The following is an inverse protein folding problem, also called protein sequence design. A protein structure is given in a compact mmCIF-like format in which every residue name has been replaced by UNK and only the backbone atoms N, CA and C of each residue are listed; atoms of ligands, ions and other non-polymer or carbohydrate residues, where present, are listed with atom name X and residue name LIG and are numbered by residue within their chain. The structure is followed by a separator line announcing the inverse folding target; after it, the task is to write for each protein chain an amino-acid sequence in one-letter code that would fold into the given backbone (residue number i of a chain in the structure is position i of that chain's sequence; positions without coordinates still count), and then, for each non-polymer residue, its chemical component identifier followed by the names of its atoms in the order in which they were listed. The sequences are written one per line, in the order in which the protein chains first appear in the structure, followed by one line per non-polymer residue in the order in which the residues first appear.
data_IF_689950755464
#
_entry.id   IF_689950755464
#
_cell.length_a   1.000
_cell.length_b   1.000
_cell.length_c   1.000
_cell.angle_alpha   90.00
_cell.angle_beta   90.00
_cell.angle_gamma   90.00
#
_symmetry.space_group_name_H-M   'P 1'
#
loop_
_entity.id
_entity.type
_entity.pdbx_description
1 polymer ?
#
# COMPACT_ATOMS: atom_id res chain seq x y z
N UNK A 1 -5.78 -4.79 12.82
CA UNK A 1 -4.85 -6.32 13.08
C UNK A 1 -4.07 -6.44 12.19
N UNK A 2 -2.91 -6.04 12.93
CA UNK A 2 -1.36 -5.55 12.35
C UNK A 2 -1.41 -5.97 10.87
N UNK A 3 -1.19 -4.77 10.08
CA UNK A 3 -1.03 -5.30 8.54
C UNK A 3 0.51 -5.51 8.06
N UNK A 4 1.09 -6.06 7.32
CA UNK A 4 1.82 -6.45 6.78
C UNK A 4 2.23 -6.49 5.49
N UNK A 5 3.64 -5.90 5.13
CA UNK A 5 3.74 -5.94 3.73
C UNK A 5 3.01 -6.98 2.62
N UNK A 6 3.30 -8.70 3.29
CA UNK A 6 2.33 -9.66 2.60
C UNK A 6 0.80 -9.37 1.82
N UNK A 7 0.18 -8.81 3.32
CA UNK A 7 -1.20 -7.96 3.33
C UNK A 7 -1.59 -7.16 2.35
N UNK A 8 -0.86 -7.33 1.23
CA UNK A 8 -1.10 -6.22 -0.04
C UNK A 8 -2.42 -5.52 0.18
N UNK A 9 -3.24 -6.61 -0.40
CA UNK A 9 -4.98 -6.16 -0.57
C UNK A 9 -5.39 -5.72 0.11
N UNK A 10 -5.19 -5.59 1.86
CA UNK A 10 -5.82 -5.13 2.82
C UNK A 10 -5.07 -3.39 3.47
N UNK A 11 -3.64 -3.19 2.70
CA UNK A 11 -3.00 -2.08 2.61
C UNK A 11 -3.68 -1.39 1.54
N UNK A 12 -4.27 -2.03 0.53
CA UNK A 12 -4.35 -1.54 -0.74
C UNK A 12 -5.74 -0.94 -0.51
N UNK A 13 -6.31 -1.53 0.00
CA UNK A 13 -8.12 -1.25 0.41
C UNK A 13 -8.11 -0.04 1.69
N UNK A 14 -6.83 -0.24 2.66
CA UNK A 14 -6.68 1.17 3.68
C UNK A 14 -6.18 2.54 2.91
N UNK A 15 -5.10 2.17 2.02
CA UNK A 15 -4.85 3.20 1.29
C UNK A 15 -6.09 3.46 0.07
N UNK A 16 -6.93 2.97 -0.14
CA UNK A 16 -7.90 3.11 -1.25
C UNK A 16 -8.92 4.09 -0.81
N UNK A 17 -9.70 3.90 1.10
CA UNK A 17 -10.47 4.54 2.09
C UNK A 17 -9.79 5.97 2.02
N UNK A 18 -8.59 5.76 2.25
CA UNK A 18 -8.47 7.04 3.05
C UNK A 18 -7.52 7.80 1.36
N UNK A 19 -7.47 8.09 0.33
CA UNK A 19 -6.36 8.63 -0.59
C UNK A 19 -7.68 7.74 -1.85
N UNK A 20 -8.92 7.78 -1.74
CA UNK A 20 -9.85 7.08 -2.98
C UNK A 20 -9.67 8.18 -4.13
N UNK A 21 -9.14 10.06 -4.03
CA UNK A 21 -9.12 10.45 -5.42
C UNK A 21 -7.63 10.31 -5.92
N UNK A 22 -6.81 10.09 -5.08
CA UNK A 22 -5.75 9.26 -6.06
C UNK A 22 -5.58 8.42 -7.02
N UNK A 23 -4.71 8.21 -8.32
CA UNK A 23 -4.65 7.19 -9.57
C UNK A 23 -3.63 6.32 -8.80
N UNK A 24 -3.90 5.13 -8.56
CA UNK A 24 -2.50 4.25 -8.23
C UNK A 24 -1.93 3.92 -9.77
N UNK A 25 -2.32 4.12 -10.69
CA UNK A 25 -1.13 3.86 -11.68
C UNK A 25 -0.39 5.10 -11.96
N UNK A 26 -0.71 6.15 -11.46
CA UNK A 26 0.36 7.62 -11.26
C UNK A 26 1.50 7.49 -10.40
N UNK A 27 0.81 6.87 -9.44
CA UNK A 27 1.32 7.06 -7.78
C UNK A 27 2.93 6.49 -7.61
N UNK A 28 3.73 7.05 -7.66
CA UNK A 28 5.17 6.32 -7.51
C UNK A 28 5.24 5.68 -5.89
N UNK A 29 6.31 4.68 -6.55
CA UNK A 29 6.39 3.76 -5.59
C UNK A 29 7.09 3.97 -3.74
N UNK A 30 7.91 5.44 -4.53
CA UNK A 30 8.18 6.08 -2.79
C UNK A 30 7.02 6.98 -1.90
N UNK A 31 6.11 7.23 -2.78
CA UNK A 31 4.85 7.95 -1.57
C UNK A 31 3.84 6.62 -1.24
N UNK A 32 3.68 5.53 -2.15
CA UNK A 32 3.59 4.60 -1.92
C UNK A 32 3.89 4.00 -0.46
N UNK A 33 4.86 3.98 -0.47
CA UNK A 33 6.22 3.13 0.52
C UNK A 33 5.53 4.07 1.85
N UNK A 34 5.56 5.35 1.50
CA UNK A 34 5.52 6.84 2.51
C UNK A 34 4.17 6.34 3.41
N UNK A 35 2.91 6.12 2.08
CA UNK A 35 1.97 6.02 2.91
C UNK A 35 1.46 4.63 3.79
N UNK A 36 2.06 3.36 2.78
CA UNK A 36 2.13 2.13 3.85
C UNK A 36 2.21 2.25 5.44
N UNK A 37 3.79 3.10 5.66
CA UNK A 37 4.67 2.87 6.51
C UNK A 37 3.83 4.07 7.19
N UNK A 38 2.94 5.10 6.80
CA UNK A 38 1.79 6.26 7.80
C UNK A 38 0.86 5.86 8.42
N UNK A 39 0.02 4.40 7.65
CA UNK A 39 -1.24 3.45 8.40
C UNK A 39 -0.69 3.30 9.66
N UNK A 40 -1.83 3.75 10.77
CA UNK A 40 -1.95 3.10 11.91
C UNK A 40 -1.84 2.17 11.78
N UNK A 41 -2.39 1.35 11.35
CA UNK A 41 -2.69 -0.39 11.62
C UNK A 41 -1.25 -0.98 10.93
N UNK A 42 -0.68 -0.34 10.47
CA UNK A 42 1.26 -1.27 9.75
C UNK A 42 2.15 -1.58 10.80
N UNK A 43 2.42 -2.64 10.61
CA UNK A 43 3.49 -3.23 11.85
C UNK A 43 4.32 -4.28 11.57
N UNK A 44 4.73 -3.86 10.53
CA UNK A 44 5.88 -4.77 9.31
C UNK A 44 7.19 -3.69 9.27
N UNK A 45 8.21 -4.75 9.17
CA UNK A 45 9.44 -3.80 9.09
C UNK A 45 9.31 -3.03 8.05
N UNK A 46 9.80 -1.43 7.87
CA UNK A 46 10.22 -1.10 6.61
C UNK A 46 11.14 -1.73 5.69
N UNK A 47 11.97 -2.52 6.26
CA UNK A 47 12.61 -3.27 5.77
C UNK A 47 12.83 -4.02 4.50
N UNK A 48 11.40 -4.62 5.09
CA UNK A 48 11.31 -6.22 4.71
C UNK A 48 10.25 -5.19 3.33
N UNK A 49 10.18 -4.01 2.83
CA UNK A 49 9.63 -3.98 1.65
C UNK A 49 10.55 -4.19 0.36
N UNK A 50 9.85 -4.25 -0.43
CA UNK A 50 10.64 -4.46 -1.89
C UNK A 50 9.84 -4.12 -2.87
N UNK A 51 10.49 -3.87 -4.81
CA UNK A 51 9.53 -3.39 -5.71
C UNK A 51 8.66 -4.32 -5.80
N UNK A 52 8.77 -5.32 -5.55
CA UNK A 52 7.36 -6.39 -5.33
C UNK A 52 5.99 -6.10 -4.97
N UNK A 53 6.61 -5.91 -4.05
CA UNK A 53 5.25 -6.00 -2.38
C UNK A 53 4.75 -4.72 -2.66
N UNK A 54 5.08 -3.55 -3.33
CA UNK A 54 4.58 -2.37 -3.71
C UNK A 54 4.24 -2.52 -4.99
N UNK A 55 4.86 -2.89 -5.97
CA UNK A 55 4.08 -3.34 -7.28
C UNK A 55 2.64 -4.02 -6.78
N UNK A 56 2.78 -4.81 -6.01
CA UNK A 56 1.30 -5.98 -5.76
C UNK A 56 0.32 -5.07 -4.97
N UNK A 57 0.76 -4.48 -4.24
CA UNK A 57 0.12 -3.09 -3.72
C UNK A 57 -0.84 -2.41 -4.25
N UNK A 58 -0.16 -1.62 -5.25
CA UNK A 58 -0.75 -0.94 -6.58
C UNK A 58 -1.08 -1.48 -7.39
N UNK A 59 -0.76 -2.83 -7.54
CA UNK A 59 -1.83 -3.41 -8.07
C UNK A 59 -3.07 -4.22 -7.69
N UNK A 60 -2.51 -4.52 -6.92
CA UNK A 60 -4.59 -4.75 -5.41
C UNK A 60 -5.72 -3.72 -5.70
N UNK A 61 -4.87 -2.45 -5.52
CA UNK A 61 -5.48 -1.12 -5.47
C UNK A 61 -6.28 -0.57 -6.87
N UNK A 62 -5.38 -1.08 -8.00
CA UNK A 62 -5.64 -0.99 -9.88
C UNK A 62 -7.19 -1.61 -9.41
N UNK A 63 -7.22 -2.89 -9.16
CA UNK A 63 -7.64 -3.49 -9.13
C UNK A 63 -9.55 -3.88 -9.07
N UNK A 64 -8.91 -3.23 -7.40
CA UNK A 64 -10.55 -2.79 -6.18
C UNK A 64 -10.76 -1.57 -7.26
N UNK A 65 -10.21 -0.21 -7.36
CA UNK A 65 -10.74 1.20 -8.05
C UNK A 65 -11.60 0.90 -8.95
#
# INVERSE_FOLDING_TARGET
MSLKWIDSLDIALELLEKHSDVDPRKLHFTELYEWVLALEDFDDDPKHCNEKVLEAIQQCWIEEK
#
